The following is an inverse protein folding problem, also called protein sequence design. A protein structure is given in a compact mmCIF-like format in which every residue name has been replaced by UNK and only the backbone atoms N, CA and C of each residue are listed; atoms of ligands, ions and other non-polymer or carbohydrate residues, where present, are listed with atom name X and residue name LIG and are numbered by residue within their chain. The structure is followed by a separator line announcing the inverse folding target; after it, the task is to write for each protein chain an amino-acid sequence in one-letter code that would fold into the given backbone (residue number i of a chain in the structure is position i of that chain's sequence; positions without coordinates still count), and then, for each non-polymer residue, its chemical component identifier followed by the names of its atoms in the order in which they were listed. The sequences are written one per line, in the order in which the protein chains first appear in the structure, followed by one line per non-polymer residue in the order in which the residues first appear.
data_IF_026611111673
#
_entry.id   IF_026611111673
#
_cell.length_a   1.000
_cell.length_b   1.000
_cell.length_c   1.000
_cell.angle_alpha   90.00
_cell.angle_beta   90.00
_cell.angle_gamma   90.00
#
_symmetry.space_group_name_H-M   'P 1'
#
loop_
_entity.id
_entity.type
_entity.pdbx_description
1 polymer ?
#
# COMPACT_ATOMS: atom_id res chain seq x y z
N UNK A 1 -23.35 36.77 38.22
CA UNK A 1 -22.96 37.27 36.87
C UNK A 1 -24.02 36.58 35.66
N UNK A 2 -25.23 36.78 36.04
CA UNK A 2 -26.21 36.66 34.99
C UNK A 2 -26.68 37.27 34.07
N UNK A 3 -26.49 37.20 32.53
CA UNK A 3 -27.67 37.71 31.94
C UNK A 3 -27.63 36.87 30.48
N UNK A 4 -29.09 36.33 30.86
CA UNK A 4 -29.91 36.03 29.52
C UNK A 4 -30.14 37.36 29.47
N UNK A 5 -30.04 36.98 27.80
CA UNK A 5 -31.17 37.41 26.56
C UNK A 5 -31.20 37.37 26.23
N UNK A 6 -33.15 36.82 25.87
CA UNK A 6 -33.51 35.76 24.39
C UNK A 6 -34.21 36.91 23.96
N UNK A 7 -34.57 37.23 22.81
CA UNK A 7 -35.36 37.93 21.89
C UNK A 7 -34.78 39.13 21.53
N UNK A 8 -34.42 38.88 19.81
CA UNK A 8 -34.54 39.85 18.83
C UNK A 8 -34.97 38.92 17.53
N UNK A 9 -36.13 39.25 17.60
CA UNK A 9 -37.48 39.04 16.60
C UNK A 9 -37.22 40.71 16.00
N UNK A 10 -36.47 41.19 14.80
CA UNK A 10 -36.84 42.09 13.67
C UNK A 10 -37.26 41.41 12.79
N UNK A 11 -38.93 41.55 12.91
CA UNK A 11 -39.60 42.38 12.02
C UNK A 11 -38.79 43.05 11.00
N UNK A 12 -38.88 42.17 9.79
CA UNK A 12 -38.07 42.99 8.70
C UNK A 12 -40.16 43.83 8.15
N UNK A 13 -39.86 44.84 8.30
CA UNK A 13 -41.17 45.79 7.85
C UNK A 13 -40.63 45.17 6.28
N UNK A 14 -41.89 45.45 5.34
CA UNK A 14 -42.14 45.72 4.24
C UNK A 14 -42.12 46.56 3.66
N UNK A 15 -40.85 46.93 3.20
CA UNK A 15 -40.90 48.11 2.13
C UNK A 15 -41.52 48.40 1.31
N UNK A 16 -42.78 48.46 1.07
CA UNK A 16 -43.43 49.25 0.11
C UNK A 16 -42.73 49.75 -0.92
N UNK A 17 -42.81 48.78 -2.06
CA UNK A 17 -41.73 49.14 -3.49
C UNK A 17 -41.94 50.85 -3.80
N UNK A 18 -41.25 51.58 -4.07
CA UNK A 18 -41.52 53.09 -4.58
C UNK A 18 -42.37 53.05 -5.40
N UNK A 19 -44.16 53.26 -5.66
CA UNK A 19 -44.77 53.64 -6.81
C UNK A 19 -44.82 54.53 -7.60
N UNK A 20 -43.54 54.17 -8.80
CA UNK A 20 -43.30 55.43 -9.36
C UNK A 20 -44.37 55.52 -10.54
N UNK A 21 -44.86 57.00 -10.08
CA UNK A 21 -46.56 57.52 -10.95
C UNK A 21 -45.68 58.31 -12.80
N UNK A 22 -45.56 57.40 -13.15
CA UNK A 22 -45.34 58.21 -14.73
C UNK A 22 -46.30 59.46 -14.91
N UNK A 23 -45.31 60.54 -14.98
CA UNK A 23 -45.97 61.75 -15.14
C UNK A 23 -45.95 61.72 -16.43
N UNK A 24 -47.41 62.03 -16.50
CA UNK A 24 -47.54 61.92 -17.94
C UNK A 24 -46.79 63.14 -19.19
N UNK A 25 -46.23 62.34 -20.29
CA UNK A 25 -45.17 63.56 -20.92
C UNK A 25 -46.35 64.84 -21.67
N UNK A 26 -45.80 66.08 -21.14
CA UNK A 26 -46.70 67.08 -21.96
C UNK A 26 -45.86 67.08 -23.65
N UNK A 27 -47.27 66.76 -24.24
CA UNK A 27 -46.70 66.78 -25.50
C UNK A 27 -46.73 67.92 -26.14
N UNK A 28 -46.20 68.97 -26.70
CA UNK A 28 -46.32 70.50 -27.78
C UNK A 28 -46.82 70.22 -28.44
N UNK A 29 -48.37 70.92 -29.05
CA UNK A 29 -49.26 70.76 -29.69
C UNK A 29 -48.49 71.07 -31.52
N UNK A 30 -48.58 70.35 -32.55
CA UNK A 30 -49.14 70.94 -33.13
C UNK A 30 -47.87 70.53 -34.40
N UNK A 31 -47.12 69.22 -34.47
CA UNK A 31 -46.60 68.99 -35.65
C UNK A 31 -46.90 67.71 -35.92
N UNK A 32 -47.46 67.44 -37.36
CA UNK A 32 -47.91 66.36 -37.97
C UNK A 32 -47.38 64.95 -37.11
N UNK A 33 -48.27 63.84 -36.67
CA UNK A 33 -46.88 63.33 -36.06
C UNK A 33 -47.26 61.98 -37.39
N UNK A 34 -45.85 61.68 -38.19
CA UNK A 34 -46.15 60.95 -38.85
C UNK A 34 -45.57 59.50 -38.19
N UNK A 35 -46.76 58.75 -38.67
CA UNK A 35 -47.20 57.71 -37.89
C UNK A 35 -46.46 56.58 -38.76
N UNK A 36 -45.83 56.76 -39.92
CA UNK A 36 -44.74 56.06 -40.27
C UNK A 36 -43.74 56.43 -40.05
N UNK A 37 -43.23 57.79 -39.04
CA UNK A 37 -42.25 57.47 -38.60
C UNK A 37 -41.83 57.03 -36.93
N UNK A 38 -43.25 57.22 -36.26
CA UNK A 38 -43.47 56.12 -35.44
C UNK A 38 -43.17 54.76 -35.10
N UNK A 39 -43.18 54.46 -36.47
CA UNK A 39 -43.08 52.84 -37.34
C UNK A 39 -42.05 52.81 -37.28
N UNK A 40 -41.16 53.39 -38.07
CA UNK A 40 -39.75 53.67 -38.14
C UNK A 40 -39.08 53.33 -36.95
N UNK A 41 -39.60 54.30 -36.26
CA UNK A 41 -38.58 54.43 -34.52
C UNK A 41 -39.01 53.12 -33.92
N UNK A 42 -39.93 52.73 -33.85
CA UNK A 42 -40.46 51.48 -33.29
C UNK A 42 -39.16 50.56 -33.69
N UNK A 43 -39.83 50.01 -35.10
CA UNK A 43 -38.50 49.26 -35.91
C UNK A 43 -36.87 48.92 -35.62
N UNK A 44 -36.54 50.50 -35.54
CA UNK A 44 -35.55 50.59 -35.33
C UNK A 44 -35.17 50.46 -33.84
N UNK A 45 -35.94 50.60 -32.64
CA UNK A 45 -35.54 49.91 -31.19
C UNK A 45 -35.66 48.61 -31.06
N UNK A 46 -36.65 48.14 -32.12
CA UNK A 46 -36.54 46.44 -31.73
C UNK A 46 -35.26 45.76 -32.66
N UNK A 47 -34.50 46.27 -33.40
CA UNK A 47 -33.69 46.02 -34.01
C UNK A 47 -32.72 46.06 -33.56
N UNK A 48 -32.16 47.46 -32.42
CA UNK A 48 -30.76 47.52 -32.00
C UNK A 48 -30.96 46.80 -30.27
N UNK A 49 -32.43 46.47 -29.69
CA UNK A 49 -32.96 45.47 -28.91
C UNK A 49 -32.57 44.20 -28.63
N UNK A 50 -32.82 43.76 -30.16
CA UNK A 50 -32.50 42.58 -30.85
C UNK A 50 -31.12 42.53 -30.66
N UNK A 51 -30.17 43.11 -31.25
CA UNK A 51 -29.00 43.03 -31.78
C UNK A 51 -28.19 43.44 -30.32
N UNK A 52 -28.56 44.29 -29.13
CA UNK A 52 -27.74 44.12 -28.39
C UNK A 52 -28.00 42.61 -27.12
N UNK A 53 -29.60 42.10 -27.13
CA UNK A 53 -29.50 40.82 -26.44
C UNK A 53 -28.49 39.71 -27.23
N UNK A 54 -28.39 39.84 -28.84
CA UNK A 54 -27.67 38.90 -29.35
C UNK A 54 -25.92 38.84 -28.74
N UNK A 55 -25.61 40.57 -28.59
CA UNK A 55 -24.38 40.32 -28.52
C UNK A 55 -24.19 40.00 -26.79
N UNK A 56 -25.13 40.77 -25.87
CA UNK A 56 -24.65 40.20 -24.91
C UNK A 56 -24.93 38.93 -24.32
N UNK A 57 -25.65 37.85 -25.31
CA UNK A 57 -25.66 36.40 -25.26
C UNK A 57 -24.11 36.12 -25.45
N UNK A 58 -23.68 36.32 -26.59
CA UNK A 58 -21.88 35.89 -26.86
C UNK A 58 -21.37 36.32 -26.20
N UNK A 59 -21.77 37.78 -25.41
CA UNK A 59 -19.88 38.05 -24.73
C UNK A 59 -20.82 37.17 -23.11
N UNK A 60 -21.49 37.04 -22.82
CA UNK A 60 -22.33 36.31 -21.46
C UNK A 60 -21.27 34.76 -21.92
N UNK A 61 -21.68 33.95 -22.75
CA UNK A 61 -20.82 32.93 -22.89
C UNK A 61 -19.76 32.55 -22.80
N UNK A 62 -19.23 33.52 -23.94
CA UNK A 62 -18.05 33.99 -24.03
C UNK A 62 -16.76 33.83 -22.84
N UNK A 63 -17.89 35.42 -22.01
CA UNK A 63 -17.11 35.08 -20.43
C UNK A 63 -16.70 33.34 -19.80
N UNK A 64 -18.13 33.23 -19.55
CA UNK A 64 -18.64 31.80 -19.09
C UNK A 64 -17.32 30.60 -19.37
N UNK A 65 -17.14 31.04 -20.46
CA UNK A 65 -16.08 29.55 -21.15
C UNK A 65 -14.73 29.85 -20.89
N UNK A 66 -14.21 31.33 -20.83
CA UNK A 66 -13.14 31.75 -20.47
C UNK A 66 -12.59 31.83 -18.57
N UNK A 67 -13.77 31.91 -18.21
CA UNK A 67 -14.25 31.51 -15.87
C UNK A 67 -14.00 30.27 -16.48
N UNK A 68 -14.36 29.18 -16.99
CA UNK A 68 -14.33 27.37 -17.33
C UNK A 68 -13.00 27.05 -17.33
N UNK A 69 -12.60 27.67 -18.76
CA UNK A 69 -11.28 27.52 -19.06
C UNK A 69 -10.04 27.89 -17.82
N UNK A 70 -10.01 28.84 -17.26
CA UNK A 70 -9.11 29.37 -16.55
C UNK A 70 -9.70 28.67 -15.10
N UNK A 71 -10.74 27.98 -15.41
CA UNK A 71 -10.80 26.82 -13.55
C UNK A 71 -10.26 25.54 -14.04
N UNK A 72 -10.56 25.12 -14.98
CA UNK A 72 -9.90 23.54 -15.56
C UNK A 72 -8.58 24.09 -15.64
N UNK A 73 -7.98 25.07 -15.99
CA UNK A 73 -6.28 24.91 -16.06
C UNK A 73 -5.78 24.99 -14.59
N UNK A 74 -6.50 25.74 -13.80
CA UNK A 74 -6.16 25.82 -12.36
C UNK A 74 -6.60 24.59 -11.72
N UNK A 75 -6.96 23.29 -12.36
CA UNK A 75 -7.54 22.27 -11.33
C UNK A 75 -6.31 21.07 -12.19
N UNK A 76 -6.01 21.39 -13.44
CA UNK A 76 -4.98 20.89 -14.53
C UNK A 76 -3.45 21.40 -13.91
N UNK A 77 -3.13 22.02 -13.14
CA UNK A 77 -2.39 22.84 -12.71
C UNK A 77 -1.80 22.22 -10.96
N UNK A 78 -2.98 21.77 -10.51
CA UNK A 78 -2.87 21.17 -9.08
C UNK A 78 -2.44 20.00 -9.24
N UNK A 79 -3.27 19.67 -10.42
CA UNK A 79 -3.07 17.78 -10.94
C UNK A 79 -1.51 17.01 -11.35
N UNK A 80 -0.91 18.30 -11.97
CA UNK A 80 0.17 18.07 -12.47
C UNK A 80 1.25 18.35 -11.27
N UNK A 81 1.09 19.38 -11.08
CA UNK A 81 2.09 19.68 -9.29
C UNK A 81 2.08 18.58 -8.52
N UNK A 82 0.68 17.75 -8.11
CA UNK A 82 0.82 16.48 -7.12
C UNK A 82 1.18 15.48 -7.89
N UNK A 83 1.40 15.37 -9.24
CA UNK A 83 2.10 13.86 -10.20
C UNK A 83 3.32 14.43 -10.26
N UNK A 84 3.75 15.40 -10.20
CA UNK A 84 4.99 16.10 -10.01
C UNK A 84 5.86 15.97 -9.16
N UNK A 85 5.02 15.82 -7.72
CA UNK A 85 5.22 15.19 -6.61
C UNK A 85 5.68 14.16 -6.09
N UNK A 86 4.78 13.48 -6.83
CA UNK A 86 4.70 12.03 -6.57
C UNK A 86 5.99 11.09 -7.25
N UNK A 87 6.06 12.22 -8.56
CA UNK A 87 7.27 11.22 -9.61
C UNK A 87 8.96 11.48 -8.65
N UNK A 88 8.87 13.13 -8.03
CA UNK A 88 10.06 13.21 -7.10
C UNK A 88 10.12 12.47 -6.11
N UNK A 89 8.99 11.76 -5.62
CA UNK A 89 9.45 10.93 -4.26
C UNK A 89 9.42 9.58 -4.23
N UNK A 90 9.21 9.31 -5.75
CA UNK A 90 9.54 7.87 -6.46
C UNK A 90 10.91 7.84 -6.83
N UNK A 91 11.25 8.59 -7.47
CA UNK A 91 12.42 8.88 -7.99
C UNK A 91 13.43 8.73 -6.76
N UNK A 92 13.18 9.78 -5.80
CA UNK A 92 14.20 10.07 -4.59
C UNK A 92 14.18 8.38 -3.59
N UNK A 93 13.31 7.62 -3.43
CA UNK A 93 12.80 6.16 -2.95
C UNK A 93 13.42 5.66 -4.12
N UNK A 94 13.49 5.49 -4.95
CA UNK A 94 14.18 4.55 -6.37
C UNK A 94 15.69 4.68 -6.15
N UNK A 95 16.39 5.87 -5.93
CA UNK A 95 17.33 6.28 -5.96
C UNK A 95 18.19 5.52 -4.42
N UNK A 96 17.69 5.53 -3.66
CA UNK A 96 18.01 4.96 -2.28
C UNK A 96 17.89 3.85 -2.19
N UNK A 97 16.91 2.98 -3.06
CA UNK A 97 17.04 1.47 -3.08
C UNK A 97 18.16 1.62 -4.23
N UNK A 98 18.40 1.79 -4.93
CA UNK A 98 19.62 1.64 -5.99
C UNK A 98 21.12 2.08 -5.12
N UNK A 99 20.87 3.16 -4.41
CA UNK A 99 22.11 3.03 -3.36
C UNK A 99 22.51 2.17 -2.41
N UNK A 100 21.72 1.46 -1.93
CA UNK A 100 21.20 0.17 -0.39
C UNK A 100 21.79 -0.65 -1.68
N UNK A 101 21.63 -0.71 -2.65
CA UNK A 101 21.63 -2.67 -3.96
C UNK A 101 23.07 -2.22 -4.33
N UNK A 102 23.52 -0.77 -4.70
CA UNK A 102 24.96 -0.61 -4.95
C UNK A 102 25.65 -1.15 -4.06
N UNK A 103 25.38 -0.56 -2.50
CA UNK A 103 26.50 -0.86 -1.67
C UNK A 103 26.35 -2.58 -1.22
N UNK A 104 25.18 -2.95 -1.23
CA UNK A 104 25.03 -4.44 -1.47
C UNK A 104 26.17 -5.15 -2.14
N UNK A 105 26.04 -4.80 -3.40
CA UNK A 105 26.89 -5.39 -4.48
C UNK A 105 28.28 -5.06 -4.39
N UNK A 106 28.68 -3.84 -4.18
CA UNK A 106 30.13 -3.55 -3.85
C UNK A 106 30.71 -4.38 -3.00
N UNK A 107 29.64 -4.54 -2.03
CA UNK A 107 30.44 -5.74 -0.53
C UNK A 107 30.38 -6.83 -1.30
N UNK A 108 29.36 -7.48 -1.92
CA UNK A 108 29.28 -8.08 -2.23
C UNK A 108 30.32 -9.06 -3.60
N UNK A 109 30.95 -8.02 -4.27
CA UNK A 109 32.02 -8.09 -5.32
C UNK A 109 33.51 -7.87 -4.34
N UNK A 110 33.27 -7.25 -3.59
CA UNK A 110 34.87 -6.98 -2.34
C UNK A 110 35.05 -8.16 -1.92
N UNK A 111 33.69 -8.87 -1.16
CA UNK A 111 33.50 -10.45 -0.57
C UNK A 111 33.54 -11.91 -1.25
N UNK A 112 33.41 -11.72 -2.64
CA UNK A 112 33.48 -12.50 -3.77
C UNK A 112 35.17 -12.15 -4.17
N UNK A 113 36.01 -11.07 -4.41
CA UNK A 113 36.96 -11.08 -4.71
C UNK A 113 37.58 -11.59 -3.41
N UNK A 114 37.76 -11.16 -2.25
CA UNK A 114 37.97 -11.64 -1.22
C UNK A 114 37.85 -13.24 -1.08
N UNK A 115 36.90 -13.86 -1.35
CA UNK A 115 36.61 -15.19 -1.05
C UNK A 115 37.55 -16.10 -2.11
N UNK A 116 37.39 -15.10 -3.74
CA UNK A 116 38.25 -16.01 -4.68
C UNK A 116 39.61 -15.79 -4.65
N UNK A 117 40.38 -14.80 -3.84
CA UNK A 117 41.95 -14.92 -3.52
C UNK A 117 41.90 -15.82 -2.27
N UNK A 118 40.93 -15.57 -1.49
CA UNK A 118 41.12 -16.69 -0.05
C UNK A 118 41.07 -18.29 -0.76
N UNK A 119 40.30 -18.23 -1.59
CA UNK A 119 40.22 -19.83 -2.12
C UNK A 119 41.67 -20.35 -3.24
N UNK A 120 41.87 -19.35 -4.10
CA UNK A 120 43.03 -19.38 -4.69
C UNK A 120 44.47 -19.57 -3.29
N UNK A 121 44.61 -18.84 -2.37
CA UNK A 121 45.57 -18.89 -1.69
C UNK A 121 45.54 -20.32 -0.20
N UNK A 122 44.20 -21.04 -0.06
CA UNK A 122 43.36 -22.11 0.08
C UNK A 122 44.19 -23.62 -0.30
N UNK A 123 43.78 -22.77 -1.82
CA UNK A 123 44.00 -24.28 -3.20
C UNK A 123 45.73 -24.44 -2.95
N UNK A 124 46.42 -23.43 -3.11
CA UNK A 124 48.04 -23.09 -2.97
C UNK A 124 48.37 -23.82 -1.58
N UNK A 125 47.67 -23.72 -0.50
CA UNK A 125 48.25 -24.13 1.09
C UNK A 125 47.48 -25.55 1.07
N UNK A 126 46.61 -25.54 0.29
CA UNK A 126 45.83 -27.02 0.54
C UNK A 126 46.43 -28.46 -0.29
N UNK A 127 47.17 -27.68 -1.03
CA UNK A 127 48.09 -28.35 -2.23
C UNK A 127 49.41 -29.24 -1.66
N UNK A 128 49.66 -27.94 0.10
CA UNK A 128 50.65 -27.75 0.48
C UNK A 128 50.49 -28.66 1.97
N UNK A 129 49.51 -28.94 2.85
CA UNK A 129 48.94 -29.08 3.93
C UNK A 129 47.90 -29.60 4.38
N UNK A 130 48.02 -31.08 4.54
CA UNK A 130 46.83 -31.97 3.98
C UNK A 130 45.27 -31.99 5.04
N UNK A 131 44.30 -32.21 3.88
CA UNK A 131 42.99 -32.87 5.03
C UNK A 131 42.11 -32.43 6.00
N UNK A 132 43.03 -32.35 7.27
CA UNK A 132 42.32 -31.35 8.22
C UNK A 132 41.70 -30.18 8.76
N UNK A 133 42.43 -29.33 7.66
CA UNK A 133 41.66 -27.98 7.49
C UNK A 133 40.33 -27.74 7.11
N UNK A 134 40.16 -29.02 5.98
CA UNK A 134 38.41 -28.68 5.51
C UNK A 134 37.07 -28.68 6.05
N UNK A 135 37.34 -29.45 7.57
CA UNK A 135 36.59 -28.86 8.25
C UNK A 135 35.79 -27.62 9.04
N UNK A 136 37.11 -26.90 9.08
CA UNK A 136 36.97 -25.52 10.37
C UNK A 136 36.39 -24.35 8.87
N UNK A 137 36.54 -24.76 7.91
CA UNK A 137 36.45 -23.58 6.59
C UNK A 137 34.33 -24.11 6.77
N UNK A 138 33.69 -24.76 6.46
CA UNK A 138 32.51 -25.31 6.45
C UNK A 138 31.52 -24.46 7.57
N UNK A 139 32.31 -24.51 8.51
CA UNK A 139 31.57 -23.91 9.38
C UNK A 139 31.83 -22.62 9.46
N UNK A 140 32.84 -21.97 8.93
CA UNK A 140 32.98 -20.13 8.66
C UNK A 140 31.87 -19.78 7.55
N UNK A 141 32.11 -20.60 6.17
CA UNK A 141 31.38 -20.22 5.34
C UNK A 141 30.27 -20.35 5.28
N UNK A 142 29.26 -21.29 6.25
CA UNK A 142 27.69 -20.90 6.40
C UNK A 142 27.63 -19.71 7.42
N UNK A 143 28.51 -19.02 7.87
CA UNK A 143 28.24 -17.61 8.27
C UNK A 143 28.44 -16.09 7.46
N UNK A 144 29.04 -16.16 6.67
CA UNK A 144 29.84 -15.52 5.33
C UNK A 144 28.66 -15.44 4.16
N UNK A 145 28.22 -16.10 3.69
CA UNK A 145 27.35 -16.47 2.04
C UNK A 145 26.05 -16.30 2.60
N UNK A 146 25.83 -14.94 2.62
CA UNK A 146 24.56 -14.46 2.18
C UNK A 146 23.68 -14.37 3.86
N UNK A 147 23.31 -13.50 4.41
CA UNK A 147 22.79 -12.88 5.51
C UNK A 147 21.10 -13.91 5.28
N UNK A 148 21.27 -15.32 5.83
CA UNK A 148 20.25 -16.25 5.85
C UNK A 148 19.33 -15.79 6.61
N UNK A 149 17.67 -14.96 5.89
CA UNK A 149 17.34 -14.50 6.77
C UNK A 149 17.02 -15.04 7.86
N UNK A 150 17.30 -14.26 9.00
CA UNK A 150 17.65 -14.58 10.52
C UNK A 150 15.38 -15.27 10.70
N UNK A 151 15.50 -16.02 11.44
CA UNK A 151 13.67 -16.83 11.84
C UNK A 151 13.04 -15.54 12.40
N UNK A 152 13.42 -14.33 12.97
CA UNK A 152 12.50 -13.02 13.16
C UNK A 152 12.44 -12.50 11.48
N UNK A 153 13.42 -12.09 11.05
CA UNK A 153 12.69 -11.82 9.83
C UNK A 153 11.94 -12.51 9.01
N UNK A 154 12.06 -14.53 8.77
CA UNK A 154 11.14 -14.77 7.97
C UNK A 154 9.97 -14.84 8.71
N UNK A 155 9.83 -15.00 10.42
CA UNK A 155 8.38 -15.00 10.97
C UNK A 155 8.07 -13.52 10.93
N UNK A 156 8.61 -12.29 10.54
CA UNK A 156 7.94 -10.69 10.49
C UNK A 156 7.39 -10.96 9.16
N UNK A 157 8.06 -11.40 7.97
CA UNK A 157 7.60 -11.49 6.58
C UNK A 157 6.64 -12.58 6.55
N UNK A 158 6.41 -13.42 7.22
CA UNK A 158 4.91 -14.57 7.08
C UNK A 158 4.00 -13.90 7.70
N UNK A 159 3.95 -13.30 8.89
CA UNK A 159 3.04 -12.52 9.51
C UNK A 159 2.87 -11.40 8.93
N UNK A 160 3.35 -10.93 8.26
CA UNK A 160 3.18 -9.37 7.27
C UNK A 160 2.39 -10.27 5.71
N UNK A 161 2.80 -10.81 5.46
CA UNK A 161 1.90 -11.50 4.11
C UNK A 161 0.62 -12.17 4.91
N UNK A 162 0.20 -12.60 5.57
CA UNK A 162 -1.05 -13.40 6.88
C UNK A 162 -1.79 -11.97 7.01
N UNK A 163 -0.98 -10.58 7.14
CA UNK A 163 -1.60 -9.20 7.41
C UNK A 163 -2.85 -8.73 6.54
N UNK A 164 -3.97 -9.22 6.18
CA UNK A 164 -5.00 -8.45 5.14
C UNK A 164 -4.54 -6.89 5.37
N UNK A 165 -4.41 -5.96 4.78
CA UNK A 165 -4.64 -4.38 4.96
C UNK A 165 -6.52 -4.41 4.84
N UNK A 166 -6.79 -3.68 5.90
CA UNK A 166 -8.13 -3.62 6.20
C UNK A 166 -8.38 -1.89 5.48
N UNK A 167 -9.47 -1.72 4.89
CA UNK A 167 -10.05 -0.29 3.72
C UNK A 167 -11.52 -0.36 4.72
N UNK A 168 -11.41 0.64 5.91
CA UNK A 168 -13.17 0.33 6.20
C UNK A 168 -13.93 1.92 6.05
N UNK A 169 -13.10 2.78 5.39
CA UNK A 169 -13.52 4.14 5.12
C UNK A 169 -14.21 4.68 3.97
N UNK A 170 -14.49 3.48 3.23
CA UNK A 170 -15.89 3.79 2.58
C UNK A 170 -17.03 2.55 1.98
N UNK A 171 -17.43 2.14 2.94
CA UNK A 171 -18.02 0.70 3.35
C UNK A 171 -19.85 1.47 3.60
N UNK A 172 -20.57 0.46 3.10
CA UNK A 172 -22.12 0.50 3.78
C UNK A 172 -21.97 -0.28 5.29
N UNK A 173 -23.21 0.46 6.21
CA UNK A 173 -23.10 -0.31 7.36
C UNK A 173 -24.05 -2.32 7.11
N UNK A 174 -24.28 -2.30 5.98
CA UNK A 174 -24.46 -3.81 5.83
C UNK A 174 -23.39 -4.70 5.70
N UNK A 175 -22.31 -4.00 4.89
CA UNK A 175 -20.84 -4.45 4.33
C UNK A 175 -20.11 -4.87 5.54
N UNK A 176 -20.09 -3.28 6.53
CA UNK A 176 -18.97 -3.25 8.11
C UNK A 176 -19.79 -4.80 8.85
N UNK A 177 -21.22 -5.20 9.23
CA UNK A 177 -21.31 -5.60 9.99
C UNK A 177 -21.16 -7.33 8.98
N UNK A 178 -21.15 -7.65 7.58
CA UNK A 178 -20.31 -8.86 7.29
C UNK A 178 -18.70 -8.79 7.48
N UNK A 179 -18.31 -7.75 7.39
CA UNK A 179 -16.44 -7.61 7.39
C UNK A 179 -16.35 -7.99 8.94
N UNK A 180 -17.04 -7.42 9.63
CA UNK A 180 -17.03 -7.56 11.64
C UNK A 180 -17.31 -9.36 11.78
N UNK A 181 -18.58 -10.33 11.05
CA UNK A 181 -18.36 -11.14 11.33
C UNK A 181 -16.86 -11.92 10.28
N UNK A 182 -16.66 -11.58 9.23
CA UNK A 182 -15.65 -12.42 8.79
C UNK A 182 -14.46 -12.23 9.60
N UNK A 183 -13.68 -10.51 10.00
CA UNK A 183 -12.97 -10.71 11.07
C UNK A 183 -12.92 -11.89 12.22
N UNK A 184 -14.05 -11.72 12.59
CA UNK A 184 -14.33 -12.60 14.33
C UNK A 184 -14.39 -14.28 13.90
N UNK A 185 -14.65 -14.54 12.72
CA UNK A 185 -14.23 -15.45 12.34
C UNK A 185 -13.14 -16.37 12.09
N UNK A 186 -12.34 -15.49 11.57
CA UNK A 186 -10.53 -15.65 11.61
C UNK A 186 -10.10 -15.78 12.96
N UNK A 187 -10.26 -14.59 13.66
CA UNK A 187 -10.23 -14.66 14.62
C UNK A 187 -10.06 -16.34 15.34
N UNK A 188 -11.41 -16.73 15.32
CA UNK A 188 -12.14 -18.06 16.05
C UNK A 188 -10.89 -18.81 15.36
N UNK A 189 -10.82 -18.57 14.35
CA UNK A 189 -10.11 -20.35 13.53
C UNK A 189 -8.84 -20.18 14.01
N UNK A 190 -8.18 -18.78 14.21
CA UNK A 190 -6.39 -18.39 14.55
C UNK A 190 -6.54 -18.95 15.89
N UNK A 191 -7.61 -18.68 16.89
CA UNK A 191 -7.56 -19.46 18.26
C UNK A 191 -7.64 -20.50 18.71
N UNK A 192 -8.19 -21.51 17.54
CA UNK A 192 -8.87 -22.74 17.23
C UNK A 192 -7.35 -23.47 17.10
N UNK A 193 -6.63 -22.92 15.88
CA UNK A 193 -4.91 -23.64 15.50
C UNK A 193 -4.42 -23.43 16.64
N UNK A 194 -3.91 -22.53 17.17
CA UNK A 194 -3.14 -21.63 18.40
C UNK A 194 -3.53 -23.24 19.49
N UNK A 195 -4.86 -23.61 20.12
CA UNK A 195 -5.17 -24.56 20.89
C UNK A 195 -4.46 -25.76 20.44
N UNK A 196 -4.86 -26.21 19.66
CA UNK A 196 -4.38 -27.28 18.26
C UNK A 196 -2.54 -27.45 18.70
N UNK A 197 -2.03 -26.47 18.42
CA UNK A 197 -0.64 -26.08 18.35
C UNK A 197 0.24 -26.44 19.76
N UNK A 198 -0.91 -25.48 21.04
CA UNK A 198 -0.34 -25.76 22.11
C UNK A 198 -0.37 -27.49 22.81
N UNK A 199 -1.21 -27.95 22.23
CA UNK A 199 -1.95 -29.37 23.24
C UNK A 199 -1.11 -30.65 22.11
N UNK A 200 -0.73 -30.29 20.87
CA UNK A 200 0.55 -30.97 20.21
C UNK A 200 2.04 -30.80 21.00
N UNK A 201 1.86 -29.82 21.39
CA UNK A 201 3.42 -29.07 21.50
C UNK A 201 3.87 -29.78 23.30
N UNK A 202 2.35 -29.79 23.78
CA UNK A 202 2.61 -30.31 25.42
C UNK A 202 2.58 -31.80 25.24
N UNK A 203 2.16 -32.83 24.09
CA UNK A 203 2.29 -33.75 23.79
C UNK A 203 4.07 -34.06 23.67
N UNK A 204 4.39 -33.45 22.29
CA UNK A 204 5.64 -33.58 22.32
C UNK A 204 6.47 -33.36 22.95
N UNK A 205 6.29 -32.70 24.56
CA UNK A 205 7.08 -33.02 25.84
C UNK A 205 7.11 -33.99 26.32
N UNK A 206 6.28 -34.43 26.66
CA UNK A 206 5.84 -35.91 26.88
C UNK A 206 6.36 -37.29 26.67
N UNK A 207 6.11 -37.19 25.14
CA UNK A 207 6.29 -38.03 24.86
C UNK A 207 7.85 -38.49 24.28
N UNK A 208 9.02 -37.69 23.72
CA UNK A 208 10.32 -37.82 24.09
C UNK A 208 10.99 -37.67 25.63
N UNK A 209 10.06 -37.64 26.65
CA UNK A 209 10.44 -38.32 27.76
C UNK A 209 10.69 -39.82 28.14
N UNK A 210 9.84 -40.28 26.87
CA UNK A 210 9.89 -41.90 27.05
C UNK A 210 11.10 -42.72 25.88
N UNK A 211 11.76 -41.31 25.50
CA UNK A 211 13.27 -42.04 24.82
C UNK A 211 13.92 -43.05 25.54
N UNK A 212 13.65 -43.51 26.41
CA UNK A 212 14.68 -45.22 27.21
C UNK A 212 14.36 -46.19 26.39
N UNK A 213 13.86 -46.01 25.39
CA UNK A 213 13.22 -47.51 24.74
C UNK A 213 14.77 -47.49 23.56
N UNK A 214 14.94 -46.51 22.82
CA UNK A 214 16.32 -46.47 22.16
C UNK A 214 17.67 -46.41 22.58
N UNK A 215 17.91 -45.92 24.16
CA UNK A 215 18.75 -46.60 24.72
C UNK A 215 19.60 -47.69 25.51
N UNK A 216 18.27 -48.26 25.84
CA UNK A 216 18.29 -49.76 26.51
C UNK A 216 18.41 -50.59 25.28
N UNK A 217 17.77 -50.51 24.10
CA UNK A 217 18.17 -51.52 22.84
C UNK A 217 20.06 -51.24 22.55
N UNK A 218 20.41 -50.16 22.11
CA UNK A 218 22.06 -50.06 21.97
C UNK A 218 22.53 -50.37 23.31
N UNK A 219 22.14 -49.90 24.71
CA UNK A 219 22.88 -50.92 25.52
C UNK A 219 23.22 -52.14 25.50
N UNK A 220 22.11 -53.43 25.47
CA UNK A 220 21.75 -54.83 25.37
C UNK A 220 23.17 -54.84 23.84
N UNK A 221 22.83 -54.32 22.92
CA UNK A 221 23.72 -54.94 22.06
C UNK A 221 25.69 -54.31 21.86
N UNK A 222 26.22 -53.80 23.05
CA UNK A 222 27.29 -53.14 23.30
C UNK A 222 28.15 -53.97 24.15
N UNK A 223 27.56 -55.02 24.98
CA UNK A 223 28.70 -55.80 25.82
C UNK A 223 28.25 -57.25 25.14
N UNK A 224 29.18 -57.79 24.63
CA UNK A 224 29.56 -59.24 24.45
C UNK A 224 30.21 -58.78 23.30
N UNK A 225 31.99 -58.57 24.24
CA UNK A 225 33.02 -59.03 23.60
C UNK A 225 33.44 -60.47 23.91
N UNK A 226 32.96 -61.73 23.09
CA UNK A 226 33.46 -63.06 23.41
C UNK A 226 33.99 -63.37 22.40
N UNK A 227 35.08 -63.37 22.27
CA UNK A 227 36.07 -64.60 21.02
C UNK A 227 35.72 -65.23 19.99
N UNK A 228 36.19 -64.92 18.75
CA UNK A 228 37.05 -65.86 18.11
C UNK A 228 35.92 -67.42 18.49
N UNK A 229 35.77 -68.14 17.25
CA UNK A 229 35.23 -69.27 16.33
C UNK A 229 34.98 -69.31 15.11
N UNK A 230 36.08 -70.08 14.34
CA UNK A 230 35.61 -70.03 12.82
C UNK A 230 34.40 -70.18 12.37
N UNK A 231 33.62 -69.83 11.25
CA UNK A 231 32.97 -70.32 10.90
C UNK A 231 32.59 -70.80 10.23
N UNK A 232 32.30 -72.32 9.62
CA UNK A 232 32.48 -73.05 8.36
C UNK A 232 32.04 -72.55 7.14
N UNK A 233 32.19 -72.56 6.55
CA UNK A 233 31.38 -72.11 4.87
C UNK A 233 29.76 -72.60 4.37
N UNK A 234 28.86 -72.95 5.67
CA UNK A 234 27.66 -73.79 5.40
C UNK A 234 26.50 -72.92 5.84
N UNK A 235 26.65 -71.51 5.96
CA UNK A 235 25.58 -70.55 6.36
C UNK A 235 25.31 -69.69 5.80
N UNK A 236 26.25 -69.34 4.19
CA UNK A 236 25.81 -68.31 3.75
C UNK A 236 24.87 -68.96 2.57
N UNK A 237 23.80 -69.46 2.97
CA UNK A 237 22.54 -69.19 1.86
C UNK A 237 21.30 -69.09 2.17
N UNK A 238 20.75 -68.29 3.46
CA UNK A 238 19.68 -67.77 3.53
C UNK A 238 19.79 -66.56 4.36
N UNK A 239 20.21 -65.94 3.22
CA UNK A 239 19.37 -63.89 3.14
C UNK A 239 19.65 -63.06 1.66
N UNK A 240 19.64 -64.26 0.93
CA UNK A 240 19.10 -63.40 -0.78
C UNK A 240 17.93 -64.13 -1.34
N UNK A 241 16.81 -64.31 -0.73
CA UNK A 241 15.42 -64.87 -1.21
C UNK A 241 14.74 -63.79 -0.15
#
# INVERSE_FOLDING_TARGET
HALLNPCFILFRSTEEKPKYKPSAPKIPDGEKVDFDDIQKKRQNKDLIELQALIDAHFEHRKKEEEELIALKERIEKRRSERAEQQRIRADKEKERQTRREEERLRREEADAKRKADDEAKKKSVLSGMGSNYSSYLQKADQKRGGKKQTEREKKKKILAERRKPLNIDHLNEDKLREKAKELWEVMHTLESEKFDHIEKLKRQKYEPALRPRCSVSARRCGRGAFSGKELNTSQKKCFWE
#
